data_IF_641324185570
#
_entry.id   IF_641324185570
#
_cell.length_a   1.000
_cell.length_b   1.000
_cell.length_c   1.000
_cell.angle_alpha   90.00
_cell.angle_beta   90.00
_cell.angle_gamma   90.00
#
_symmetry.space_group_name_H-M   'P 1'
#
loop_
_entity.id
_entity.type
_entity.pdbx_description
1 polymer ?
#
# COMPACT_ATOMS: atom_id res chain seq x y z
N UNK A 1 8.57 5.92 12.88
CA UNK A 1 7.85 5.43 11.78
C UNK A 1 7.55 3.97 11.34
N UNK A 2 6.23 3.30 10.88
CA UNK A 2 6.25 1.71 11.08
C UNK A 2 6.68 1.53 10.05
N UNK A 3 7.27 0.09 9.76
CA UNK A 3 7.54 -0.60 8.55
C UNK A 3 6.28 -1.00 7.54
N UNK A 4 6.20 -1.17 6.48
CA UNK A 4 5.13 -2.18 5.76
C UNK A 4 5.92 -2.38 5.00
N UNK A 5 4.79 -3.74 3.98
CA UNK A 5 4.99 -4.00 2.74
C UNK A 5 4.16 -3.73 1.67
N UNK A 6 4.49 -2.77 0.76
CA UNK A 6 3.29 -2.61 -0.27
C UNK A 6 3.27 -3.93 -1.08
N UNK A 7 1.83 -4.15 -1.45
CA UNK A 7 1.50 -4.86 -2.13
C UNK A 7 0.55 -4.61 -3.57
N UNK A 8 0.32 -5.80 -4.32
CA UNK A 8 -1.00 -5.47 -5.74
C UNK A 8 -1.60 -6.03 -5.36
N UNK A 9 -2.53 -6.30 -5.99
CA UNK A 9 -3.87 -7.89 -6.57
C UNK A 9 -3.36 -8.17 -7.94
N UNK A 10 -2.87 -9.22 -8.42
CA UNK A 10 -2.41 -9.77 -9.61
C UNK A 10 -3.21 -11.37 -9.88
N UNK A 11 -3.76 -11.20 -11.05
CA UNK A 11 -4.37 -12.39 -11.37
C UNK A 11 -3.71 -13.64 -11.60
N UNK A 12 -3.51 -14.66 -11.01
CA UNK A 12 -3.07 -16.12 -11.32
C UNK A 12 -4.02 -16.73 -12.68
N UNK A 13 -3.17 -16.72 -13.77
CA UNK A 13 -3.95 -17.37 -14.73
C UNK A 13 -4.22 -19.07 -14.27
N UNK A 14 -2.84 -19.45 -13.97
CA UNK A 14 -2.75 -20.90 -12.98
C UNK A 14 -4.09 -21.15 -12.63
N UNK A 15 -4.38 -20.75 -11.51
CA UNK A 15 -5.15 -20.28 -10.46
C UNK A 15 -6.51 -20.51 -10.31
N UNK A 16 -6.77 -19.80 -11.19
CA UNK A 16 -7.82 -18.90 -12.08
C UNK A 16 -8.17 -18.05 -10.66
N UNK A 17 -7.50 -17.58 -9.92
CA UNK A 17 -7.80 -16.57 -9.06
C UNK A 17 -7.16 -15.08 -8.57
N UNK A 18 -7.23 -14.21 -8.27
CA UNK A 18 -6.56 -12.81 -7.96
C UNK A 18 -5.76 -13.10 -6.34
N UNK A 19 -4.45 -13.22 -7.17
CA UNK A 19 -3.42 -13.39 -5.46
C UNK A 19 -2.97 -11.78 -5.13
N UNK A 20 -3.25 -12.17 -3.85
CA UNK A 20 -2.04 -10.68 -3.35
C UNK A 20 -0.20 -11.02 -3.46
N UNK A 21 0.26 -9.89 -4.11
CA UNK A 21 2.08 -10.18 -4.63
C UNK A 21 2.39 -8.81 -3.51
N UNK A 22 3.45 -9.31 -2.40
CA UNK A 22 3.80 -8.52 -2.07
C UNK A 22 5.51 -7.49 -3.22
N UNK A 23 5.49 -6.25 -3.36
CA UNK A 23 6.39 -6.08 -4.13
C UNK A 23 7.40 -5.25 -3.56
N UNK A 24 7.83 -4.23 -2.25
CA UNK A 24 8.51 -3.14 -1.80
C UNK A 24 8.48 -3.25 -0.39
N UNK A 25 9.41 -3.05 0.54
CA UNK A 25 9.57 -2.88 1.90
C UNK A 25 9.11 -1.11 1.68
N UNK A 26 8.04 -0.23 2.71
CA UNK A 26 8.16 1.01 2.98
C UNK A 26 8.13 1.17 4.33
N UNK A 27 8.39 2.88 4.38
CA UNK A 27 8.09 3.60 5.88
C UNK A 27 6.60 4.38 5.70
N UNK A 28 5.67 3.85 6.83
CA UNK A 28 4.37 4.47 6.29
C UNK A 28 4.75 5.17 6.95
N UNK A 29 3.58 6.58 6.67
CA UNK A 29 3.89 8.41 7.40
C UNK A 29 2.46 8.01 7.67
N UNK A 30 1.56 8.26 7.25
CA UNK A 30 -0.27 8.66 7.94
C UNK A 30 -0.65 8.23 6.80
N UNK A 31 -2.36 7.87 7.02
CA UNK A 31 -3.23 8.01 6.41
C UNK A 31 -3.92 9.41 6.21
N UNK A 32 -4.06 9.74 4.73
CA UNK A 32 -4.61 10.86 4.03
C UNK A 32 -5.99 10.90 2.92
N UNK A 33 -6.14 11.89 2.44
CA UNK A 33 -7.48 11.41 1.63
C UNK A 33 -6.86 11.95 0.12
N UNK A 34 -7.14 11.20 -0.74
CA UNK A 34 -7.24 11.26 -1.92
C UNK A 34 -8.75 12.27 -2.20
N UNK A 35 -8.44 13.35 -3.48
CA UNK A 35 -9.69 13.78 -3.96
C UNK A 35 -9.60 13.44 -5.64
N UNK A 36 -10.72 12.08 -6.04
CA UNK A 36 -10.53 11.71 -6.98
C UNK A 36 -11.43 13.23 -7.45
N UNK A 37 -11.48 13.27 -8.47
CA UNK A 37 -12.15 14.62 -9.31
C UNK A 37 -13.90 13.71 -9.16
N UNK A 38 -14.75 14.87 -8.83
CA UNK A 38 -16.18 14.42 -8.63
C UNK A 38 -17.03 14.09 -7.26
N UNK A 39 -15.69 14.93 -6.43
CA UNK A 39 -15.94 14.83 -5.17
C UNK A 39 -16.33 13.71 -4.58
N UNK A 40 -15.31 12.78 -4.66
CA UNK A 40 -15.42 11.30 -4.08
C UNK A 40 -13.59 11.73 -3.26
N UNK A 41 -13.93 11.61 -1.77
CA UNK A 41 -12.70 11.48 -0.79
C UNK A 41 -12.25 10.14 -0.59
N UNK A 42 -11.29 9.64 -1.03
CA UNK A 42 -10.58 7.72 -1.02
C UNK A 42 -9.43 8.36 0.36
N UNK A 43 -10.12 7.34 1.17
CA UNK A 43 -8.58 6.60 2.15
C UNK A 43 -7.75 6.38 1.56
N UNK A 44 -6.33 7.00 1.31
CA UNK A 44 -4.73 6.55 1.14
C UNK A 44 -3.99 6.32 2.10
N UNK A 45 -3.40 5.50 2.03
CA UNK A 45 -1.96 5.59 2.74
C UNK A 45 -0.74 5.79 2.41
N UNK A 46 0.13 7.30 2.90
CA UNK A 46 1.08 7.85 2.38
C UNK A 46 2.31 6.84 3.15
N UNK A 47 3.43 6.34 2.13
CA UNK A 47 4.21 5.70 2.05
C UNK A 47 5.42 5.99 1.72
N UNK A 48 6.68 6.02 2.00
CA UNK A 48 8.14 5.76 1.41
C UNK A 48 8.77 4.77 1.51
N UNK A 49 9.38 4.48 0.08
CA UNK A 49 10.04 3.36 -0.60
C UNK A 49 11.39 3.55 0.26
N UNK A 50 11.69 2.53 1.02
CA UNK A 50 13.08 2.38 2.08
C UNK A 50 14.48 2.63 0.61
N UNK A 51 14.51 1.53 -0.64
CA UNK A 51 15.41 1.26 -0.97
C UNK A 51 15.63 2.80 -1.69
N UNK A 52 14.85 3.87 -1.92
CA UNK A 52 15.05 5.10 -2.88
C UNK A 52 14.75 6.13 -2.23
N UNK A 53 13.85 6.31 -1.43
CA UNK A 53 13.21 7.63 -0.44
C UNK A 53 12.22 8.05 -1.64
N UNK A 54 10.99 7.63 -2.75
CA UNK A 54 10.23 8.04 -3.29
C UNK A 54 9.31 7.82 -2.49
N UNK A 55 8.16 8.93 -2.23
CA UNK A 55 6.97 9.04 -1.25
C UNK A 55 6.35 8.92 -2.38
N UNK A 56 5.40 7.42 -2.30
CA UNK A 56 3.83 7.40 -2.88
C UNK A 56 2.28 7.21 -2.44
N UNK A 57 1.36 7.41 -2.75
CA UNK A 57 0.25 7.04 -2.43
C UNK A 57 -0.46 6.13 -3.08
N UNK A 58 -0.94 5.31 -1.93
CA UNK A 58 -1.69 3.75 -2.01
C UNK A 58 -2.86 3.88 -1.29
N UNK A 59 -3.75 2.51 -2.02
CA UNK A 59 -4.88 2.62 -1.31
C UNK A 59 -4.50 1.57 0.08
N UNK A 60 -4.98 1.81 1.12
CA UNK A 60 -5.02 1.11 2.60
C UNK A 60 -4.50 -0.34 2.46
N UNK A 61 -5.39 -1.07 1.77
CA UNK A 61 -5.71 -2.14 1.73
C UNK A 61 -4.55 -2.88 0.85
N UNK A 62 -3.42 -1.91 0.28
CA UNK A 62 -2.32 -2.63 -0.18
C UNK A 62 -1.35 -2.44 0.51
N UNK A 63 -1.36 -2.12 2.03
CA UNK A 63 -0.01 -2.04 3.11
C UNK A 63 -0.54 -2.92 4.28
N UNK A 64 0.70 -3.45 4.45
CA UNK A 64 0.65 -4.45 5.49
C UNK A 64 1.91 -4.24 6.26
N UNK A 65 1.33 -3.86 7.67
CA UNK A 65 2.37 -3.39 9.14
C UNK A 65 3.06 -4.78 8.99
N UNK A 66 4.67 -4.65 9.01
CA UNK A 66 5.45 -5.44 9.44
C UNK A 66 5.80 -5.72 10.79
N UNK A 67 5.64 -4.65 11.80
CA UNK A 67 5.40 -5.02 13.16
C UNK A 67 3.99 -5.63 13.66
N UNK A 68 4.92 -6.72 14.52
CA UNK A 68 3.75 -7.59 15.46
C UNK A 68 2.99 -6.84 16.07
N UNK A 69 1.76 -7.15 16.62
CA UNK A 69 1.29 -6.58 18.08
C UNK A 69 1.78 -7.51 19.11
N UNK A 70 2.09 -6.05 19.81
CA UNK A 70 2.74 -6.51 21.04
C UNK A 70 1.64 -7.74 21.78
#
# INVERSE_FOLDING_TARGET
MRKVIVSEEKWNSENKWLERVDLYEAWFHQFGNDECGENVVATAAIVERIDNGQVEVMFPGNIRFLDKPE
#
